data_IF_683779879314
#
_entry.id   IF_683779879314
#
_cell.length_a   1.000
_cell.length_b   1.000
_cell.length_c   1.000
_cell.angle_alpha   90.00
_cell.angle_beta   90.00
_cell.angle_gamma   90.00
#
_symmetry.space_group_name_H-M   'P 1'
#
loop_
_entity.id
_entity.type
_entity.pdbx_description
1 polymer ?
#
# COMPACT_ATOMS: atom_id res chain seq x y z
N UNK A 1 -4.88 -22.36 1.23
CA UNK A 1 -4.48 -21.68 1.80
C UNK A 1 -4.83 -20.14 1.27
N UNK A 2 -5.23 -19.02 1.96
CA UNK A 2 -5.73 -18.06 1.71
C UNK A 2 -4.56 -17.10 2.24
N UNK A 3 -4.67 -15.80 1.11
CA UNK A 3 -3.63 -15.30 1.21
C UNK A 3 -4.65 -13.68 0.99
N UNK A 4 -4.17 -12.76 2.00
CA UNK A 4 -4.90 -11.29 1.63
C UNK A 4 -3.70 -10.12 1.39
N UNK A 5 -3.64 -9.63 0.44
CA UNK A 5 -3.48 -8.39 -0.17
C UNK A 5 -3.33 -7.02 0.39
N UNK A 6 -2.73 -6.55 1.11
CA UNK A 6 -3.49 -4.82 2.04
C UNK A 6 -2.39 -4.56 1.77
N UNK A 7 -2.95 -3.43 0.37
CA UNK A 7 -1.47 -2.11 0.11
C UNK A 7 -2.77 -0.48 0.18
N UNK A 8 -2.14 0.42 0.16
CA UNK A 8 -2.74 1.26 0.21
C UNK A 8 -2.48 2.22 -1.68
N UNK A 9 -3.58 3.11 -1.56
CA UNK A 9 -3.77 3.70 -2.93
C UNK A 9 -2.32 4.17 -3.41
N UNK A 10 -1.87 4.07 -4.46
CA UNK A 10 -0.39 4.23 -4.63
C UNK A 10 0.95 3.94 -4.56
N UNK A 11 0.91 2.15 -3.71
CA UNK A 11 1.88 1.85 -2.89
C UNK A 11 1.99 0.47 -4.31
N UNK A 12 1.73 0.62 -5.61
CA UNK A 12 1.84 -0.10 -7.09
C UNK A 12 0.83 -1.24 -6.54
N UNK A 13 0.31 -1.43 -5.78
CA UNK A 13 -1.19 -2.14 -5.70
C UNK A 13 -2.58 -2.24 -6.99
N UNK A 14 -2.31 -1.48 -8.02
CA UNK A 14 -2.86 -1.83 -9.28
C UNK A 14 -1.68 -2.50 -9.98
N UNK A 15 -0.83 -2.27 -9.80
CA UNK A 15 0.22 -3.15 -10.98
C UNK A 15 0.03 -4.38 -10.67
N UNK A 16 0.62 -4.89 -9.10
CA UNK A 16 0.06 -6.70 -9.05
C UNK A 16 -0.82 -6.81 -9.26
N UNK A 17 -2.42 -6.14 -8.61
CA UNK A 17 -3.47 -6.76 -9.01
C UNK A 17 -3.75 -6.85 -10.77
N UNK A 18 -3.28 -5.77 -11.21
CA UNK A 18 -3.70 -5.84 -12.54
C UNK A 18 -2.57 -7.26 -13.53
N UNK A 19 -1.10 -7.40 -13.63
CA UNK A 19 -0.53 -8.13 -14.18
C UNK A 19 0.25 -8.86 -13.25
N UNK A 20 0.32 -9.11 -12.30
CA UNK A 20 0.88 -9.65 -11.53
C UNK A 20 0.24 -10.97 -10.96
N UNK A 21 -0.73 -10.81 -9.87
CA UNK A 21 -1.59 -11.64 -9.36
C UNK A 21 -2.58 -12.47 -10.16
N UNK A 22 -3.02 -11.86 -11.20
CA UNK A 22 -3.23 -12.61 -12.47
C UNK A 22 -2.47 -13.52 -13.34
N UNK A 23 -1.41 -13.46 -12.84
CA UNK A 23 -0.38 -14.65 -13.59
C UNK A 23 -0.18 -15.96 -12.96
N UNK A 24 -0.54 -15.69 -11.61
CA UNK A 24 -0.28 -17.37 -10.75
C UNK A 24 -1.47 -18.26 -11.18
N UNK A 25 -1.00 -19.25 -11.96
CA UNK A 25 -2.16 -20.15 -12.59
C UNK A 25 -2.79 -21.09 -11.45
N UNK A 26 -2.35 -21.19 -10.04
CA UNK A 26 -2.52 -21.99 -9.14
C UNK A 26 -3.23 -21.49 -8.04
N UNK A 27 -3.53 -19.88 -8.46
CA UNK A 27 -4.30 -19.52 -7.47
C UNK A 27 -5.74 -18.96 -7.76
N UNK A 28 -6.19 -18.97 -7.33
CA UNK A 28 -8.24 -18.04 -7.44
C UNK A 28 -7.66 -16.92 -7.15
N UNK A 29 -7.77 -16.16 -7.83
CA UNK A 29 -7.23 -14.81 -7.83
C UNK A 29 -9.07 -13.49 -7.89
N UNK A 30 -9.10 -12.59 -6.77
CA UNK A 30 -10.13 -12.19 -6.31
C UNK A 30 -9.75 -10.28 -6.41
N UNK A 31 -9.73 -9.72 -7.58
CA UNK A 31 -9.15 -8.42 -7.28
C UNK A 31 -10.50 -7.68 -7.03
N UNK A 32 -10.84 -6.91 -6.09
CA UNK A 32 -11.60 -5.96 -5.53
C UNK A 32 -12.98 -6.69 -4.91
N UNK A 33 -12.99 -7.53 -4.39
CA UNK A 33 -13.84 -8.40 -4.20
C UNK A 33 -15.22 -7.83 -2.75
N UNK A 34 -16.27 -7.09 -3.45
CA UNK A 34 -16.90 -6.20 -2.94
C UNK A 34 -17.10 -6.46 -1.10
N UNK A 35 -18.06 -7.88 -0.91
CA UNK A 35 -18.39 -8.79 0.25
C UNK A 35 -17.10 -8.90 0.88
N UNK A 36 -15.96 -9.43 0.77
CA UNK A 36 -14.59 -9.31 1.93
C UNK A 36 -14.40 -7.66 2.32
N UNK A 37 -14.63 -6.58 1.50
CA UNK A 37 -14.30 -5.32 1.98
C UNK A 37 -15.54 -4.86 2.52
N UNK A 38 -16.70 -5.16 2.53
CA UNK A 38 -17.95 -4.81 3.14
C UNK A 38 -17.23 -5.90 4.41
N UNK A 39 -17.24 -6.75 4.10
CA UNK A 39 -17.30 -8.03 5.85
C UNK A 39 -15.99 -7.28 6.57
N UNK A 40 -15.11 -6.85 6.01
CA UNK A 40 -13.74 -6.14 6.91
C UNK A 40 -14.09 -5.49 7.37
N UNK A 41 -15.06 -4.26 7.11
CA UNK A 41 -15.43 -2.94 7.71
C UNK A 41 -16.73 -3.00 8.71
N UNK A 42 -17.46 -3.88 8.41
CA UNK A 42 -18.38 -4.16 9.33
C UNK A 42 -18.82 -5.44 10.21
N UNK A 43 -18.12 -6.64 9.77
CA UNK A 43 -18.15 -7.91 10.35
C UNK A 43 -19.99 -8.72 10.01
N UNK A 44 -20.52 -7.97 9.00
CA UNK A 44 -21.60 -8.88 8.56
C UNK A 44 -21.40 -10.45 8.26
N UNK A 45 -21.99 -11.05 9.05
CA UNK A 45 -22.22 -12.52 8.71
C UNK A 45 -22.74 -12.65 7.05
N UNK A 46 -23.46 -12.49 6.68
CA UNK A 46 -23.65 -12.14 4.99
C UNK A 46 -22.75 -12.28 4.57
N UNK A 47 -21.53 -11.24 4.41
CA UNK A 47 -20.42 -11.16 3.40
C UNK A 47 -20.33 -11.98 3.87
N UNK A 48 -19.79 -12.12 5.14
CA UNK A 48 -18.63 -13.74 5.42
C UNK A 48 -18.85 -15.55 4.67
N UNK A 49 -20.52 -15.08 4.84
CA UNK A 49 -21.15 -16.60 4.25
C UNK A 49 -20.26 -16.70 2.36
N UNK A 50 -20.77 -15.00 2.05
CA UNK A 50 -20.67 -15.17 0.79
C UNK A 50 -18.81 -15.12 0.16
N UNK A 51 -18.17 -14.51 1.55
CA UNK A 51 -16.75 -15.10 0.88
C UNK A 51 -16.17 -16.42 1.01
N UNK A 52 -16.85 -16.95 2.20
CA UNK A 52 -16.56 -18.45 2.23
C UNK A 52 -16.87 -19.36 0.78
N UNK A 53 -18.42 -18.96 0.44
CA UNK A 53 -18.63 -19.84 -0.79
C UNK A 53 -18.05 -19.62 -1.81
N UNK A 54 -17.58 -18.39 -2.33
CA UNK A 54 -16.63 -18.18 -3.01
C UNK A 54 -15.36 -19.08 -3.28
N UNK A 55 -14.75 -18.63 -1.93
CA UNK A 55 -13.45 -20.04 -1.76
C UNK A 55 -14.04 -21.12 -2.01
N UNK A 56 -15.12 -21.89 -1.70
CA UNK A 56 -15.29 -22.95 -1.73
C UNK A 56 -15.80 -23.66 -3.00
N UNK A 57 -16.41 -22.01 -3.76
CA UNK A 57 -16.87 -22.91 -4.98
C UNK A 57 -15.27 -23.08 -6.03
N UNK A 58 -14.41 -22.32 -5.10
CA UNK A 58 -12.94 -22.43 -6.01
C UNK A 58 -12.38 -23.99 -6.52
N UNK A 59 -11.71 -24.33 -7.52
CA UNK A 59 -10.97 -24.98 -8.29
C UNK A 59 -9.52 -25.72 -7.37
N UNK A 60 -9.09 -24.01 -6.89
CA UNK A 60 -7.55 -24.14 -6.28
C UNK A 60 -7.39 -24.26 -4.79
N UNK A 61 -6.31 -24.59 -4.76
CA UNK A 61 -5.93 -25.09 -3.19
C UNK A 61 -5.62 -23.66 -2.70
N UNK A 62 -5.22 -22.48 -3.51
CA UNK A 62 -4.81 -21.07 -2.98
C UNK A 62 -5.84 -20.14 -3.27
N UNK A 63 -5.83 -19.25 -2.48
CA UNK A 63 -6.63 -17.95 -2.97
C UNK A 63 -5.90 -17.00 -2.45
N UNK A 64 -6.24 -15.93 -3.21
CA UNK A 64 -5.61 -14.61 -3.07
C UNK A 64 -6.83 -13.10 -3.05
N UNK A 65 -7.20 -12.36 -2.00
CA UNK A 65 -7.89 -11.64 -2.29
C UNK A 65 -6.94 -10.32 -2.24
N UNK A 66 -7.01 -9.24 -2.99
CA UNK A 66 -6.75 -8.07 -2.94
C UNK A 66 -7.76 -6.40 -3.47
N UNK A 67 -7.42 -5.99 -2.47
CA UNK A 67 -7.78 -4.29 -2.39
C UNK A 67 -7.17 -3.28 -2.23
N UNK A 68 -7.07 -2.30 -1.97
CA UNK A 68 -6.47 -1.04 -1.75
C UNK A 68 -7.07 -0.55 -0.50
N UNK A 69 -8.53 -1.25 -0.30
CA UNK A 69 -8.91 -0.43 0.76
C UNK A 69 -9.84 -2.37 1.55
N UNK A 70 -9.13 -2.74 1.92
CA UNK A 70 -9.42 -4.00 2.07
C UNK A 70 -9.20 -3.64 3.85
N UNK A 71 -7.89 -3.05 4.41
CA UNK A 71 -7.95 -2.37 5.87
C UNK A 71 -7.60 -0.94 5.33
N UNK A 72 -8.15 0.15 6.15
CA UNK A 72 -8.43 1.45 5.83
C UNK A 72 -8.14 2.31 7.18
N UNK A 73 -8.78 3.63 7.61
CA UNK A 73 -8.92 4.18 8.28
C UNK A 73 -8.82 3.80 9.87
N UNK A 74 -9.98 2.66 10.14
CA UNK A 74 -9.68 2.31 11.00
C UNK A 74 -9.20 0.25 11.02
N UNK A 75 -8.17 0.28 11.47
CA UNK A 75 -7.81 -0.89 10.59
C UNK A 75 -7.98 -1.95 11.96
N UNK A 76 -7.78 -1.44 13.42
CA UNK A 76 -7.91 -2.58 14.43
C UNK A 76 -9.29 -3.71 14.12
N UNK A 77 -10.77 -2.51 14.25
CA UNK A 77 -11.62 -3.60 13.78
C UNK A 77 -11.52 -4.65 12.46
N UNK A 78 -11.06 -3.90 11.26
CA UNK A 78 -11.06 -4.66 9.97
C UNK A 78 -10.14 -5.49 10.23
N UNK A 79 -9.01 -5.55 10.50
CA UNK A 79 -7.80 -6.20 11.22
C UNK A 79 -8.32 -7.92 11.94
N UNK A 80 -9.23 -7.48 12.47
CA UNK A 80 -10.21 -8.53 13.85
C UNK A 80 -10.79 -9.02 13.12
N UNK A 81 -11.80 -8.63 12.01
CA UNK A 81 -12.54 -9.11 11.19
C UNK A 81 -11.88 -10.26 10.41
N UNK A 82 -11.39 -9.85 9.47
CA UNK A 82 -10.58 -10.75 8.44
C UNK A 82 -9.45 -11.98 9.47
N UNK A 83 -8.78 -11.21 10.49
CA UNK A 83 -8.35 -12.71 11.22
C UNK A 83 -9.67 -13.46 12.12
N UNK A 84 -10.84 -13.33 12.28
CA UNK A 84 -12.01 -13.81 12.62
C UNK A 84 -12.17 -15.00 11.29
N UNK A 85 -12.43 -14.45 10.11
CA UNK A 85 -12.90 -15.13 9.11
C UNK A 85 -11.54 -16.40 8.46
N UNK A 86 -10.32 -15.73 8.66
CA UNK A 86 -9.55 -16.53 8.27
C UNK A 86 -7.96 -16.64 8.97
N UNK A 87 -8.26 -16.95 10.29
CA UNK A 87 -7.09 -16.90 11.10
C UNK A 87 -5.94 -17.39 10.67
N UNK A 88 -5.79 -18.27 9.76
CA UNK A 88 -4.42 -19.28 9.00
C UNK A 88 -3.80 -18.29 7.72
N UNK A 89 -4.86 -16.91 7.51
CA UNK A 89 -4.50 -16.37 6.35
C UNK A 89 -2.85 -15.67 6.57
N UNK A 90 -2.14 -16.02 5.14
CA UNK A 90 -1.03 -14.86 5.36
C UNK A 90 -0.90 -13.77 4.34
N UNK A 91 -0.86 -12.52 4.96
CA UNK A 91 -1.01 -11.24 4.65
C UNK A 91 0.65 -10.52 3.87
N UNK A 92 -0.22 -9.99 2.72
CA UNK A 92 1.14 -9.44 1.98
C UNK A 92 0.36 -7.76 1.89
N UNK A 93 1.48 -7.38 2.91
CA UNK A 93 1.34 -5.98 3.03
C UNK A 93 2.30 -4.93 2.16
N UNK A 94 1.87 -3.88 0.84
CA UNK A 94 2.47 -3.22 0.41
C UNK A 94 2.53 -1.94 0.88
N UNK A 95 3.80 -1.43 0.98
CA UNK A 95 4.00 0.02 1.36
C UNK A 95 5.28 0.33 0.04
N UNK A 96 5.31 2.03 0.60
CA UNK A 96 5.99 2.90 -0.10
C UNK A 96 7.42 3.90 0.30
N UNK A 97 7.95 4.12 0.02
CA UNK A 97 8.70 5.48 0.90
C UNK A 97 7.73 6.65 0.99
N UNK A 98 7.54 7.03 1.82
CA UNK A 98 6.18 8.38 2.75
C UNK A 98 6.61 9.25 2.00
N UNK A 99 7.43 9.86 1.24
CA UNK A 99 7.95 10.86 1.08
C UNK A 99 7.35 10.93 -0.66
N UNK A 100 7.62 9.58 -1.37
CA UNK A 100 7.47 9.04 -2.92
C UNK A 100 5.98 9.12 -2.57
N UNK A 101 5.03 8.38 -1.73
CA UNK A 101 4.44 8.42 -1.90
C UNK A 101 2.81 9.69 -1.90
N UNK A 102 3.63 10.45 -1.00
CA UNK A 102 2.73 12.02 -0.59
C UNK A 102 3.21 12.51 -1.96
N UNK A 103 3.81 12.43 -2.77
CA UNK A 103 4.54 13.33 -3.85
C UNK A 103 3.73 12.54 -4.75
N UNK A 104 3.18 11.31 -4.89
CA UNK A 104 2.47 10.76 -5.84
C UNK A 104 0.93 11.02 -5.54
N UNK A 105 0.50 11.06 -4.22
CA UNK A 105 -0.38 11.77 -3.98
C UNK A 105 -1.14 13.07 -4.45
N UNK A 106 -0.23 14.22 -4.32
CA UNK A 106 -0.15 15.01 -4.57
C UNK A 106 -0.04 15.23 -6.11
N UNK A 107 0.73 14.29 -7.16
CA UNK A 107 0.35 15.02 -8.50
C UNK A 107 -1.14 14.23 -8.66
N UNK A 108 -1.71 12.95 -8.22
CA UNK A 108 -2.57 12.41 -8.57
C UNK A 108 -3.58 13.62 -8.66
N UNK A 109 -3.68 14.10 -6.93
CA UNK A 109 -4.60 15.18 -6.43
C UNK A 109 -4.74 16.67 -7.47
N UNK A 110 -3.50 17.37 -8.05
CA UNK A 110 -2.91 18.16 -9.10
C UNK A 110 -3.80 17.94 -10.31
N UNK A 111 -3.46 16.64 -10.87
CA UNK A 111 -3.88 16.17 -12.65
C UNK A 111 -5.52 16.28 -12.46
N UNK A 112 -6.27 15.56 -11.04
CA UNK A 112 -7.85 15.65 -11.07
C UNK A 112 -8.03 17.21 -10.92
N UNK A 113 -7.24 17.74 -10.34
CA UNK A 113 -7.94 19.36 -10.49
C UNK A 113 -7.93 20.18 -11.56
N UNK A 114 -6.88 20.04 -11.90
CA UNK A 114 -6.69 20.13 -13.51
C UNK A 114 -7.68 19.78 -14.59
N UNK A 115 -8.45 18.62 -14.48
CA UNK A 115 -8.95 17.98 -15.06
C UNK A 115 -10.62 18.65 -14.79
N UNK A 116 -10.70 18.84 -13.52
CA UNK A 116 -12.35 19.73 -12.82
C UNK A 116 -12.03 21.04 -13.15
N UNK A 117 -11.41 21.70 -13.76
CA UNK A 117 -11.07 22.91 -13.87
C UNK A 117 -11.19 23.47 -12.15
N UNK A 118 -10.36 22.75 -11.33
CA UNK A 118 -10.66 23.04 -9.61
C UNK A 118 -9.32 24.30 -9.69
N UNK A 119 -8.45 24.85 -8.78
CA UNK A 119 -7.69 25.71 -7.72
C UNK A 119 -6.71 24.34 -7.76
N UNK A 120 -5.58 24.14 -8.54
CA UNK A 120 -4.37 23.50 -8.01
C UNK A 120 -3.87 23.70 -6.72
N UNK A 121 -3.75 23.47 -5.17
CA UNK A 121 -3.22 23.77 -4.20
C UNK A 121 -1.43 23.29 -4.95
N UNK A 122 -1.39 24.44 -3.98
CA UNK A 122 0.61 23.90 -3.83
C UNK A 122 1.16 22.83 -3.09
N UNK A 123 2.09 22.14 -3.11
CA UNK A 123 2.62 20.99 -2.50
C UNK A 123 2.48 20.96 -0.66
N UNK A 124 2.65 22.53 -0.08
CA UNK A 124 2.85 23.00 0.99
C UNK A 124 1.26 23.02 1.38
N UNK A 125 0.17 23.58 0.87
CA UNK A 125 -1.26 23.52 1.15
C UNK A 125 -1.59 22.54 1.10
N UNK A 126 -1.39 21.23 0.01
CA UNK A 126 -2.36 20.02 -0.01
C UNK A 126 -1.17 19.46 1.39
N UNK A 127 -0.34 19.19 2.05
CA UNK A 127 0.21 18.57 2.75
C UNK A 127 -0.18 19.07 3.81
N UNK A 128 -0.56 20.40 4.07
CA UNK A 128 -1.50 21.12 5.39
C UNK A 128 -2.99 20.94 5.15
N UNK A 129 -3.27 20.58 4.75
CA UNK A 129 -4.83 20.35 4.26
C UNK A 129 -5.07 18.69 4.84
N UNK A 130 -4.22 17.74 4.29
CA UNK A 130 -4.69 16.50 4.49
C UNK A 130 -3.51 16.17 5.94
N UNK A 131 -2.99 16.77 6.28
CA UNK A 131 -2.05 16.59 7.30
C UNK A 131 -1.94 15.47 7.98
N UNK A 132 -3.58 15.30 8.88
CA UNK A 132 -3.86 13.89 9.57
C UNK A 132 -4.13 12.56 8.88
N UNK A 133 -5.08 12.85 7.78
CA UNK A 133 -5.08 11.52 6.31
C UNK A 133 -3.59 10.90 5.89
N UNK A 134 -2.61 11.77 5.95
CA UNK A 134 -1.28 11.60 5.27
C UNK A 134 -0.36 11.28 6.51
N UNK A 135 -0.92 11.96 7.98
CA UNK A 135 -0.37 10.85 9.36
C UNK A 135 -0.76 9.44 9.71
N UNK A 136 -2.03 9.61 9.50
CA UNK A 136 -2.29 7.73 9.86
C UNK A 136 -2.08 6.65 8.63
N UNK A 137 -1.85 7.28 7.35
CA UNK A 137 -1.59 6.49 6.42
C UNK A 137 -0.18 5.70 6.27
N UNK A 138 0.52 6.68 7.24
CA UNK A 138 2.06 6.50 6.62
C UNK A 138 2.20 6.05 8.17
N UNK A 139 1.58 5.47 9.17
CA UNK A 139 1.75 4.67 10.46
C UNK A 139 2.01 3.15 9.84
N UNK A 140 3.13 2.69 8.49
CA UNK A 140 3.48 1.46 8.99
C UNK A 140 3.69 0.71 9.77
N UNK A 141 4.54 1.17 10.85
CA UNK A 141 4.91 -0.16 11.42
C UNK A 141 4.28 -0.27 12.54
N UNK A 142 2.92 0.90 12.62
CA UNK A 142 1.62 0.43 13.32
C UNK A 142 1.36 -0.52 12.64
N UNK A 143 0.90 -0.26 11.71
CA UNK A 143 -0.13 -1.54 10.99
C UNK A 143 0.33 -2.96 10.44
N UNK A 144 2.16 -2.58 10.41
CA UNK A 144 2.50 -4.10 10.66
C UNK A 144 2.73 -4.91 11.41
N UNK A 145 2.43 -4.24 13.15
CA UNK A 145 2.70 -4.83 14.44
C UNK A 145 1.15 -5.26 14.33
N UNK A 146 0.12 -4.38 14.44
CA UNK A 146 -0.93 -4.77 14.14
C UNK A 146 -1.48 -5.76 13.76
N UNK A 147 -0.66 -6.39 12.41
CA UNK A 147 -1.20 -7.78 11.51
C UNK A 147 -0.21 -8.41 11.85
N UNK A 148 0.72 -8.54 12.38
CA UNK A 148 1.45 -9.52 13.21
C UNK A 148 1.29 -9.62 14.70
N UNK A 149 0.37 -9.29 15.64
CA UNK A 149 -0.71 -9.35 16.58
C UNK A 149 -1.42 -10.38 16.02
N UNK A 150 -2.20 -10.31 14.82
CA UNK A 150 -3.73 -11.80 14.62
C UNK A 150 -3.25 -12.03 13.45
N UNK A 151 -1.67 -12.11 12.76
CA UNK A 151 -1.77 -13.06 11.54
C UNK A 151 -0.33 -13.67 11.75
N UNK A 152 -0.16 -15.44 11.48
CA UNK A 152 1.03 -15.50 11.74
C UNK A 152 2.26 -14.82 10.97
N UNK A 153 1.56 -14.84 9.30
CA UNK A 153 2.48 -14.89 8.08
C UNK A 153 2.06 -13.60 7.74
N UNK A 154 3.21 -12.20 7.79
CA UNK A 154 3.08 -10.99 7.29
C UNK A 154 4.47 -11.02 6.67
N UNK A 155 4.27 -10.82 5.53
CA UNK A 155 5.34 -10.19 4.25
C UNK A 155 5.01 -8.99 3.51
N UNK A 156 6.27 -8.21 3.93
CA UNK A 156 5.85 -6.77 3.04
C UNK A 156 6.95 -6.71 2.06
N UNK A 157 6.16 -5.78 1.24
CA UNK A 157 6.38 -5.74 0.05
C UNK A 157 7.22 -3.82 -0.14
N UNK A 158 8.04 -3.68 -1.00
CA UNK A 158 8.42 -2.50 -0.67
C UNK A 158 7.80 -2.22 -2.60
N UNK A 159 7.24 -0.89 -2.77
CA UNK A 159 7.31 -0.20 -3.93
C UNK A 159 8.20 0.24 -4.98
N UNK A 160 9.40 0.34 -3.81
CA UNK A 160 10.61 0.17 -4.57
C UNK A 160 11.31 -0.50 -5.27
N UNK A 161 10.58 -1.79 -5.04
CA UNK A 161 11.32 -2.91 -5.25
C UNK A 161 10.72 -2.95 -7.05
N UNK A 162 9.86 -2.71 -7.23
CA UNK A 162 8.82 -3.08 -8.17
C UNK A 162 9.42 -1.74 -9.22
N UNK A 163 9.75 -0.59 -9.30
CA UNK A 163 10.09 0.30 -10.22
C UNK A 163 11.41 0.26 -10.54
N UNK A 164 12.64 0.15 -9.80
CA UNK A 164 13.99 0.37 -10.04
C UNK A 164 14.40 -0.85 -11.29
N UNK A 165 13.43 -1.50 -12.03
CA UNK A 165 13.86 -2.23 -13.35
C UNK A 165 14.58 -3.61 -12.54
N UNK A 166 14.12 -4.13 -11.85
CA UNK A 166 14.62 -5.59 -11.18
C UNK A 166 13.14 -6.23 -10.79
N UNK A 167 12.24 -6.26 -11.78
CA UNK A 167 10.47 -7.42 -11.46
C UNK A 167 11.26 -8.53 -10.80
N UNK A 168 12.56 -9.21 -11.35
CA UNK A 168 12.44 -10.43 -10.87
C UNK A 168 12.88 -10.78 -9.66
N UNK A 169 13.15 -10.41 -8.69
CA UNK A 169 13.09 -9.80 -7.37
C UNK A 169 12.28 -9.99 -6.94
N UNK A 170 11.25 -9.22 -7.31
CA UNK A 170 10.36 -9.61 -6.51
C UNK A 170 9.07 -10.29 -7.06
N UNK A 171 9.28 -10.62 -8.43
CA UNK A 171 8.30 -12.32 -8.42
C UNK A 171 9.00 -13.07 -8.00
N UNK A 172 10.46 -13.03 -7.33
CA UNK A 172 11.08 -14.22 -7.07
C UNK A 172 10.41 -14.24 -5.50
N UNK A 173 10.14 -13.26 -4.75
CA UNK A 173 9.82 -12.78 -3.79
C UNK A 173 8.23 -13.11 -3.40
N UNK A 174 7.79 -12.93 -4.98
CA UNK A 174 6.31 -13.48 -4.61
C UNK A 174 6.02 -14.84 -4.61
N UNK A 175 7.13 -15.81 -5.35
CA UNK A 175 7.15 -16.93 -5.99
C UNK A 175 7.88 -17.72 -4.30
N UNK A 176 7.72 -17.18 -3.63
CA UNK A 176 9.05 -17.79 -2.36
C UNK A 176 7.44 -17.36 -1.19
N UNK A 177 6.69 -16.44 -1.48
CA UNK A 177 5.68 -16.13 -0.81
C UNK A 177 4.11 -17.05 -0.73
N UNK A 178 3.97 -16.92 -2.19
CA UNK A 178 2.93 -17.61 -2.79
C UNK A 178 3.40 -19.55 -3.03
N UNK A 179 4.35 -19.79 -2.56
CA UNK A 179 5.48 -20.71 -3.26
C UNK A 179 4.45 -21.48 -4.37
N UNK A 180 4.38 -20.73 -5.08
CA UNK A 180 3.96 -20.83 -6.88
C UNK A 180 5.05 -20.25 -7.88
N UNK A 181 4.82 -20.95 -8.74
CA UNK A 181 5.50 -20.05 -10.39
C UNK A 181 4.37 -18.92 -10.98
N UNK A 182 5.19 -18.32 -11.18
CA UNK A 182 4.77 -17.19 -11.89
C UNK A 182 5.16 -17.43 -13.15
N UNK A 183 4.32 -17.77 -14.18
CA UNK A 183 4.56 -17.30 -15.54
C UNK A 183 4.97 -16.13 -16.33
N UNK A 184 5.76 -16.24 -17.41
CA UNK A 184 6.57 -15.42 -17.79
C UNK A 184 5.44 -13.99 -18.12
N UNK A 185 5.11 -13.13 -17.26
CA UNK A 185 4.28 -12.09 -17.59
C UNK A 185 4.92 -10.91 -18.23
N UNK A 186 4.81 -10.66 -19.73
CA UNK A 186 5.23 -9.42 -20.00
C UNK A 186 5.27 -8.34 -19.52
N UNK A 187 6.01 -7.78 -18.78
CA UNK A 187 6.04 -7.09 -17.63
C UNK A 187 6.78 -5.77 -18.01
N UNK A 188 6.37 -4.95 -19.44
CA UNK A 188 6.78 -4.37 -20.35
C UNK A 188 6.58 -3.08 -18.84
N UNK A 189 7.75 -2.49 -18.18
CA UNK A 189 8.26 -1.34 -16.61
C UNK A 189 7.42 -0.23 -17.04
N UNK A 190 7.33 0.23 -18.56
CA UNK A 190 6.53 1.30 -18.95
C UNK A 190 4.95 1.52 -18.52
N UNK A 191 4.01 -0.04 -18.00
CA UNK A 191 3.23 0.34 -17.48
C UNK A 191 2.79 0.81 -15.86
N UNK A 192 4.03 0.87 -14.89
CA UNK A 192 3.70 1.01 -13.81
C UNK A 192 3.73 2.55 -13.93
N UNK A 193 2.04 2.83 -13.12
CA UNK A 193 2.40 4.10 -12.45
C UNK A 193 2.06 4.79 -13.62
N UNK A 194 1.48 4.29 -14.89
CA UNK A 194 0.63 4.94 -15.99
C UNK A 194 -0.66 5.54 -16.05
N UNK A 195 -1.22 5.62 -14.56
CA UNK A 195 -2.76 5.72 -14.32
C UNK A 195 -3.74 5.19 -15.06
N UNK A 196 -4.64 4.79 -14.08
CA UNK A 196 -5.96 4.48 -14.63
C UNK A 196 -6.18 6.15 -14.90
N UNK A 197 -6.05 6.44 -16.21
CA UNK A 197 -6.27 7.69 -17.07
C UNK A 197 -8.07 7.15 -17.48
N UNK A 198 -9.10 8.29 -17.03
CA UNK A 198 -10.17 7.32 -17.86
C UNK A 198 -10.15 7.15 -19.47
N UNK A 199 -10.58 6.21 -19.39
CA UNK A 199 -10.28 5.38 -20.75
C UNK A 199 -11.16 5.86 -21.97
N UNK A 200 -11.43 6.96 -22.06
CA UNK A 200 -12.36 7.32 -22.41
C UNK A 200 -11.82 8.74 -23.56
N UNK A 201 -10.98 9.30 -23.57
CA UNK A 201 -10.23 10.15 -23.99
C UNK A 201 -8.75 10.52 -23.98
N UNK A 202 -8.11 9.72 -25.10
CA UNK A 202 -6.72 10.15 -25.26
C UNK A 202 -6.04 9.45 -26.74
N UNK A 203 -6.81 10.29 -27.66
CA UNK A 203 -6.25 10.09 -29.20
C UNK A 203 -5.12 11.89 -29.37
N UNK A 204 -3.87 11.19 -28.51
CA UNK A 204 -2.61 12.24 -28.14
C UNK A 204 -1.41 12.06 -27.44
N UNK A 205 -0.60 11.90 -28.14
CA UNK A 205 0.75 10.93 -28.43
C UNK A 205 1.60 11.44 -26.83
N UNK A 206 1.10 10.57 -25.68
CA UNK A 206 1.96 10.87 -24.30
C UNK A 206 3.84 10.47 -24.69
N UNK A 207 4.80 11.51 -25.31
CA UNK A 207 5.92 11.64 -25.20
C UNK A 207 5.94 12.58 -24.31
N UNK A 208 7.52 12.04 -23.23
CA UNK A 208 7.80 13.50 -22.46
C UNK A 208 6.81 13.83 -21.30
N UNK A 209 7.54 12.68 -19.90
CA UNK A 209 7.75 13.57 -18.71
C UNK A 209 9.45 12.76 -18.40
N UNK A 210 10.40 13.86 -18.52
CA UNK A 210 11.73 13.37 -18.38
C UNK A 210 12.00 13.36 -16.73
N UNK A 211 13.51 12.57 -16.35
CA UNK A 211 14.05 12.49 -15.18
C UNK A 211 14.40 13.53 -14.36
N UNK A 212 13.33 14.56 -14.46
CA UNK A 212 14.05 15.88 -13.53
C UNK A 212 13.82 16.22 -12.37
N UNK A 213 12.91 15.59 -12.20
CA UNK A 213 12.35 15.66 -10.39
C UNK A 213 12.78 14.50 -9.76
N UNK A 214 13.03 13.07 -9.97
CA UNK A 214 14.03 12.44 -9.52
C UNK A 214 15.51 12.40 -9.45
N UNK A 215 16.07 13.07 -10.84
CA UNK A 215 16.78 14.03 -10.21
C UNK A 215 17.52 14.79 -9.95
N UNK A 216 16.80 15.94 -9.41
CA UNK A 216 16.76 16.67 -8.54
C UNK A 216 16.93 16.78 -7.13
N UNK A 217 16.15 15.27 -6.35
CA UNK A 217 16.20 15.17 -5.73
C UNK A 217 17.11 14.33 -5.32
N UNK A 218 17.88 13.34 -6.20
CA UNK A 218 19.30 12.58 -6.29
C UNK A 218 20.42 13.39 -5.82
N UNK A 219 20.36 14.59 -6.35
CA UNK A 219 21.83 15.65 -6.57
C UNK A 219 21.66 15.96 -4.94
N UNK A 220 20.73 16.06 -4.27
CA UNK A 220 20.41 16.77 -3.06
C UNK A 220 20.88 15.37 -1.78
N UNK A 221 20.55 14.84 -2.40
CA UNK A 221 20.94 13.24 -1.29
C UNK A 221 21.84 12.25 -1.36
N UNK A 222 23.10 12.45 -2.09
CA UNK A 222 24.18 11.80 -2.11
C UNK A 222 24.14 10.77 -3.03
N UNK A 223 25.24 10.37 -3.65
CA UNK A 223 25.44 9.50 -4.32
C UNK A 223 25.92 8.13 -3.85
N UNK A 224 25.72 7.13 -3.46
CA UNK A 224 26.04 6.19 -2.88
C UNK A 224 24.97 5.19 -3.67
N UNK A 225 25.73 4.23 -4.57
CA UNK A 225 25.24 3.35 -5.22
C UNK A 225 25.34 1.94 -4.07
N UNK A 226 23.88 1.80 -3.49
CA UNK A 226 23.94 1.26 -2.51
C UNK A 226 23.10 0.25 -3.05
N UNK A 227 23.76 -1.39 -2.47
CA UNK A 227 23.33 -2.54 -2.92
C UNK A 227 22.19 -2.70 -2.03
N UNK A 228 20.92 -3.67 -3.24
CA UNK A 228 19.45 -3.63 -2.70
C UNK A 228 19.41 -4.44 -1.03
N UNK A 229 20.07 -4.99 -0.52
CA UNK A 229 20.21 -5.45 0.53
C UNK A 229 20.57 -4.41 1.62
N UNK A 230 21.42 -3.24 1.42
CA UNK A 230 21.51 -2.01 2.66
C UNK A 230 20.04 -1.24 2.53
N UNK A 231 19.86 -1.08 1.61
CA UNK A 231 18.38 -0.23 1.69
C UNK A 231 16.91 -0.81 2.68
N UNK A 232 17.15 -2.16 2.41
CA UNK A 232 16.11 -3.29 2.93
C UNK A 232 16.37 -2.93 4.68
N UNK A 233 17.90 -3.13 4.78
CA UNK A 233 18.63 -3.14 6.27
C UNK A 233 18.49 -1.27 6.91
N UNK A 234 18.49 -0.44 5.62
CA UNK A 234 18.27 0.84 6.42
C UNK A 234 17.06 1.33 6.73
N UNK A 235 15.81 0.55 6.00
CA UNK A 235 14.79 0.64 6.27
C UNK A 235 14.30 -0.10 7.44
N UNK A 236 14.79 -1.33 7.45
CA UNK A 236 14.50 -1.68 8.56
C UNK A 236 15.36 -1.19 10.02
N UNK A 237 15.90 -0.46 10.09
CA UNK A 237 16.81 -0.21 11.03
C UNK A 237 16.08 1.73 11.31
N UNK A 238 15.41 2.45 10.03
CA UNK A 238 14.11 3.18 10.47
C UNK A 238 13.34 2.56 11.11
N UNK A 239 12.68 1.03 10.73
CA UNK A 239 11.56 0.98 11.46
C UNK A 239 11.81 0.64 13.27
N UNK A 240 13.12 -0.02 13.05
CA UNK A 240 13.91 -0.36 14.90
C UNK A 240 13.89 0.91 15.19
N UNK A 241 14.07 1.93 14.98
CA UNK A 241 14.64 3.06 15.80
C UNK A 241 13.52 4.16 16.17
N UNK A 242 12.06 3.63 15.48
CA UNK A 242 10.70 4.31 15.68
C UNK A 242 10.71 5.88 15.13
N UNK A 243 10.85 5.85 14.13
CA UNK A 243 9.37 7.07 13.68
C UNK A 243 10.58 8.33 13.93
N UNK A 244 12.03 8.81 13.26
CA UNK A 244 12.19 10.31 13.21
C UNK A 244 11.30 10.60 12.05
N UNK A 245 9.95 11.55 12.83
CA UNK A 245 8.97 11.90 12.05
C UNK A 245 8.96 12.98 10.60
N UNK A 246 8.66 12.12 9.21
CA UNK A 246 8.89 13.09 8.31
C UNK A 246 8.08 14.50 8.80
N UNK A 247 7.15 14.93 9.43
CA UNK A 247 6.75 16.28 10.14
C UNK A 247 8.25 17.18 11.04
N UNK A 248 8.89 16.37 11.41
CA UNK A 248 10.01 16.96 11.94
C UNK A 248 10.94 18.08 11.30
N UNK A 249 10.63 17.85 10.06
CA UNK A 249 11.33 18.73 8.95
C UNK A 249 10.54 19.46 8.45
N UNK A 250 9.35 19.29 9.13
CA UNK A 250 8.43 20.58 8.59
C UNK A 250 8.17 21.28 9.68
N UNK A 251 9.23 21.82 10.68
CA UNK A 251 8.92 22.08 11.87
C UNK A 251 7.64 21.66 12.96
N UNK A 252 7.55 20.47 12.89
CA UNK A 252 6.15 20.27 13.56
C UNK A 252 6.66 19.26 14.98
N UNK A 253 6.58 19.89 16.08
CA UNK A 253 7.14 18.99 17.59
C UNK A 253 6.11 17.90 17.66
N UNK A 254 6.19 16.74 17.43
CA UNK A 254 5.53 15.66 18.17
C UNK A 254 4.41 15.99 19.19
N UNK A 255 5.32 16.47 20.52
CA UNK A 255 4.73 16.68 21.91
C UNK A 255 3.06 17.42 21.56
N UNK A 256 3.13 18.63 20.43
CA UNK A 256 1.87 18.92 20.46
C UNK A 256 0.51 18.12 19.81
N UNK A 257 1.09 17.05 18.81
CA UNK A 257 0.50 16.38 18.21
C UNK A 257 -0.05 15.03 19.30
N UNK A 258 0.92 14.48 19.98
CA UNK A 258 0.02 13.58 21.01
C UNK A 258 -0.85 14.50 22.06
N UNK A 259 -0.83 15.54 22.36
CA UNK A 259 -1.83 16.11 22.92
C UNK A 259 -3.04 16.12 22.58
N UNK A 260 -2.87 16.65 20.89
CA UNK A 260 -3.99 16.89 20.27
C UNK A 260 -4.99 15.45 19.96
N UNK A 261 -4.49 14.49 19.39
CA UNK A 261 -4.82 13.26 19.44
C UNK A 261 -5.43 12.50 20.47
N UNK A 262 -5.08 12.97 21.38
CA UNK A 262 -5.29 12.52 22.91
C UNK A 262 -6.58 12.79 23.19
N UNK A 263 -6.82 14.30 22.65
CA UNK A 263 -8.01 14.73 23.37
C UNK A 263 -9.42 14.88 22.38
N UNK A 264 -8.79 14.10 21.38
CA UNK A 264 -10.21 13.71 20.08
C UNK A 264 -10.12 12.45 19.85
N UNK A 265 -9.54 11.38 20.63
CA UNK A 265 -10.09 10.22 20.39
C UNK A 265 -10.51 9.67 21.53
N UNK A 266 -11.87 8.80 21.90
CA UNK A 266 -12.89 8.40 22.46
C UNK A 266 -12.04 7.59 23.42
N UNK A 267 -12.13 7.62 24.35
CA UNK A 267 -11.52 6.97 25.85
C UNK A 267 -10.90 5.73 26.24
N UNK A 268 -11.53 5.09 24.49
CA UNK A 268 -11.23 3.83 24.35
C UNK A 268 -9.67 3.14 23.97
N UNK A 269 -9.12 4.31 24.22
CA UNK A 269 -7.18 4.55 23.71
C UNK A 269 -6.56 4.55 24.72
N UNK A 270 -6.79 4.47 25.89
CA UNK A 270 -5.77 4.68 27.19
C UNK A 270 -4.86 3.34 27.15
N UNK A 271 -3.33 3.89 27.29
CA UNK A 271 -2.26 2.80 26.85
C UNK A 271 -2.15 2.45 28.28
N UNK A 272 -2.06 1.34 28.77
CA UNK A 272 -1.66 1.29 30.04
C UNK A 272 -0.12 1.07 30.07
N UNK A 273 0.50 1.84 31.19
CA UNK A 273 1.92 1.68 31.37
C UNK A 273 2.54 0.39 31.44
#
# INVERSE_FOLDING_TARGET
MIYLHVGLGRTGTTYAQNLIFPAFKNILYFNKFAPLKVYSATGDPKCADMVRRAVDQGDKDKVLFSDEGLISHAPLSQVRNLAALFPDAGIIVSFRNQLDHIASMYQYRRTLNLYKGKPVPSLQEFVQQNRYDLIQKHMYYHLYQLLKEHFQEVHVLFFEEFVWNNLEPFKQSMREVLQEKVEDVITDSRFINSGSAPAKSMKAPWRCFPNYLVNNLRTRWGSRKEDGASVKQGLLKAFEIGGSNIFDSFGIQNQKLESDLGRRLPAQYSFVH
#
